data_IF_538565679495
#
_entry.id   IF_538565679495
#
_cell.length_a   1.000
_cell.length_b   1.000
_cell.length_c   1.000
_cell.angle_alpha   90.00
_cell.angle_beta   90.00
_cell.angle_gamma   90.00
#
_symmetry.space_group_name_H-M   'P 1'
#
loop_
_entity.id
_entity.type
_entity.pdbx_description
1 polymer ?
#
# COMPACT_ATOMS: atom_id res chain seq x y z
N UNK A 1 47.96 -49.73 3.92
CA UNK A 1 47.60 -49.36 2.66
C UNK A 1 45.98 -49.55 2.93
N UNK A 2 45.13 -49.48 3.71
CA UNK A 2 43.86 -49.89 4.26
C UNK A 2 42.54 -49.31 3.97
N UNK A 3 42.66 -47.46 3.82
CA UNK A 3 41.85 -46.51 4.34
C UNK A 3 41.18 -46.42 2.80
N UNK A 4 41.95 -46.42 1.47
CA UNK A 4 41.67 -46.36 0.20
C UNK A 4 40.26 -47.14 -0.03
N UNK A 5 40.16 -48.27 0.54
CA UNK A 5 38.56 -48.82 0.17
C UNK A 5 37.65 -49.20 1.57
N UNK A 6 37.67 -48.45 2.35
CA UNK A 6 36.95 -48.47 3.42
C UNK A 6 35.78 -47.15 2.89
N UNK A 7 36.26 -46.12 2.55
CA UNK A 7 35.76 -45.10 2.33
C UNK A 7 34.79 -45.22 1.18
N UNK A 8 35.07 -45.77 -0.47
CA UNK A 8 34.26 -45.96 -1.03
C UNK A 8 32.70 -47.07 -0.48
N UNK A 9 33.25 -47.75 0.12
CA UNK A 9 32.37 -49.13 0.78
C UNK A 9 31.30 -47.85 1.58
N UNK A 10 31.87 -47.42 2.30
CA UNK A 10 30.34 -46.51 3.45
C UNK A 10 29.77 -45.50 2.43
N UNK A 11 30.52 -44.92 1.89
CA UNK A 11 29.49 -43.93 0.63
C UNK A 11 28.54 -44.97 0.25
N UNK A 12 28.79 -46.24 -1.20
CA UNK A 12 28.31 -46.64 -1.57
C UNK A 12 26.66 -47.15 -0.46
N UNK A 13 27.34 -47.83 0.90
CA UNK A 13 26.14 -48.15 2.03
C UNK A 13 25.42 -46.77 2.53
N UNK A 14 26.26 -45.81 2.51
CA UNK A 14 24.98 -44.51 2.70
C UNK A 14 23.97 -44.14 1.62
N UNK A 15 24.43 -44.12 0.51
CA UNK A 15 23.92 -44.00 -0.55
C UNK A 15 22.62 -44.83 -1.27
N UNK A 16 23.12 -45.86 -0.63
CA UNK A 16 22.19 -47.45 -0.82
C UNK A 16 20.54 -46.92 0.34
N UNK A 17 21.34 -46.41 1.28
CA UNK A 17 20.05 -46.26 2.27
C UNK A 17 19.58 -45.05 2.06
N UNK A 18 19.98 -44.14 1.45
CA UNK A 18 19.39 -42.92 0.78
C UNK A 18 18.63 -42.89 -0.43
N UNK A 19 18.65 -44.18 -1.39
CA UNK A 19 17.45 -44.51 -2.04
C UNK A 19 16.40 -45.44 -1.04
N UNK A 20 17.03 -45.93 -0.51
CA UNK A 20 16.09 -47.25 -0.01
C UNK A 20 15.04 -46.10 1.17
N UNK A 21 15.25 -45.77 1.75
CA UNK A 21 14.86 -44.87 2.62
C UNK A 21 13.54 -43.71 1.98
N UNK A 22 13.91 -43.69 0.54
CA UNK A 22 12.99 -42.69 0.33
C UNK A 22 13.62 -41.16 0.10
N UNK A 23 14.30 -40.91 1.36
CA UNK A 23 14.88 -39.40 1.05
C UNK A 23 15.27 -39.08 -0.11
N UNK A 24 16.46 -39.31 -0.86
CA UNK A 24 16.10 -39.12 -2.25
C UNK A 24 15.19 -37.79 -2.94
N UNK A 25 13.92 -38.25 -2.83
CA UNK A 25 12.74 -37.13 -3.34
C UNK A 25 12.79 -35.73 -2.28
N UNK A 26 13.81 -35.56 -1.04
CA UNK A 26 13.81 -34.56 -0.97
C UNK A 26 14.66 -33.63 -1.96
N UNK A 27 15.91 -33.95 -1.76
CA UNK A 27 16.82 -33.54 -2.93
C UNK A 27 16.26 -32.89 -3.98
N UNK A 28 15.28 -34.49 -4.77
CA UNK A 28 14.82 -33.67 -6.14
C UNK A 28 13.60 -32.64 -6.02
N UNK A 29 13.38 -32.75 -4.85
CA UNK A 29 12.29 -31.22 -4.74
C UNK A 29 13.28 -30.15 -4.66
N UNK A 30 14.21 -30.02 -3.82
CA UNK A 30 14.82 -28.77 -3.22
C UNK A 30 15.41 -28.46 -4.77
N UNK A 31 16.07 -29.58 -5.72
CA UNK A 31 16.65 -29.08 -6.99
C UNK A 31 15.79 -28.39 -7.97
N UNK A 32 14.59 -29.15 -8.09
CA UNK A 32 13.31 -28.74 -8.93
C UNK A 32 12.63 -27.46 -7.94
N UNK A 33 12.87 -27.28 -6.66
CA UNK A 33 12.30 -25.69 -6.39
C UNK A 33 13.13 -24.50 -5.93
N UNK A 34 14.88 -25.15 -6.48
CA UNK A 34 15.98 -24.20 -5.93
C UNK A 34 15.75 -22.95 -7.23
N UNK A 35 15.25 -23.23 -8.26
CA UNK A 35 15.04 -21.93 -9.36
C UNK A 35 14.65 -20.72 -8.99
N UNK A 36 12.91 -21.49 -8.76
CA UNK A 36 12.33 -20.19 -8.09
C UNK A 36 12.75 -19.67 -6.79
N UNK A 37 13.15 -20.33 -6.07
CA UNK A 37 13.56 -20.01 -4.47
C UNK A 37 14.57 -19.15 -4.72
N UNK A 38 16.06 -19.37 -5.11
CA UNK A 38 16.60 -18.25 -6.01
C UNK A 38 16.47 -16.90 -6.50
N UNK A 39 15.12 -17.08 -7.34
CA UNK A 39 14.79 -15.97 -7.90
C UNK A 39 13.66 -15.23 -6.67
N UNK A 40 13.10 -15.69 -6.13
CA UNK A 40 12.88 -15.37 -4.89
C UNK A 40 13.06 -14.48 -3.68
N UNK A 41 14.24 -15.41 -3.38
CA UNK A 41 15.62 -14.59 -2.64
C UNK A 41 16.32 -13.52 -3.51
N UNK A 42 16.21 -13.14 -4.62
CA UNK A 42 17.15 -12.49 -5.40
C UNK A 42 16.15 -11.25 -5.33
N UNK A 43 14.87 -11.01 -5.42
CA UNK A 43 13.94 -10.63 -5.19
C UNK A 43 14.07 -9.80 -4.13
N UNK A 44 13.46 -10.89 -3.38
CA UNK A 44 13.33 -10.05 -1.67
C UNK A 44 14.77 -9.65 -0.70
N UNK A 45 15.98 -9.67 -1.25
CA UNK A 45 17.25 -8.99 -1.55
C UNK A 45 16.98 -7.64 -2.34
N UNK A 46 16.49 -7.69 -3.65
CA UNK A 46 16.62 -6.26 -4.40
C UNK A 46 15.22 -5.29 -3.54
N UNK A 47 14.33 -6.24 -3.24
CA UNK A 47 13.59 -5.05 -2.55
C UNK A 47 13.68 -4.46 -0.92
N UNK A 48 14.84 -5.62 -0.22
CA UNK A 48 15.00 -4.67 1.10
C UNK A 48 16.22 -3.77 0.81
N UNK A 49 17.44 -3.88 -0.37
CA UNK A 49 18.32 -2.59 -0.87
C UNK A 49 17.27 -1.49 -1.42
N UNK A 50 16.37 -1.83 -2.07
CA UNK A 50 15.09 -0.36 -2.26
C UNK A 50 14.64 0.13 -1.08
N UNK A 51 13.88 -0.98 -0.21
CA UNK A 51 13.04 -0.16 0.86
C UNK A 51 14.07 0.81 1.59
N UNK A 52 15.34 0.00 2.31
CA UNK A 52 16.49 0.59 2.99
C UNK A 52 16.67 1.84 2.46
N UNK A 53 16.84 1.86 0.91
CA UNK A 53 17.39 3.46 -0.09
C UNK A 53 16.08 4.46 0.42
N UNK A 54 14.88 4.14 0.32
CA UNK A 54 13.88 4.94 0.59
C UNK A 54 13.40 5.58 1.90
N UNK A 55 13.67 4.51 2.44
CA UNK A 55 13.92 4.86 4.57
C UNK A 55 15.18 6.29 4.62
N UNK A 56 16.51 5.61 3.92
CA UNK A 56 17.12 6.98 4.37
C UNK A 56 17.25 7.92 3.62
N UNK A 57 16.13 8.43 2.56
CA UNK A 57 15.57 9.62 1.94
C UNK A 57 14.76 10.25 2.42
N UNK A 58 13.80 9.11 3.64
CA UNK A 58 12.50 9.64 4.52
C UNK A 58 11.43 10.32 3.09
N UNK A 59 11.92 9.41 2.28
CA UNK A 59 11.32 9.33 1.12
C UNK A 59 9.67 8.77 1.29
N UNK A 60 8.31 9.64 1.10
CA UNK A 60 6.83 9.29 0.73
C UNK A 60 6.48 8.28 0.20
N UNK A 61 5.83 7.32 -0.32
CA UNK A 61 4.86 6.49 -0.98
C UNK A 61 4.69 8.03 -2.67
N UNK A 62 4.46 9.15 -1.94
CA UNK A 62 4.02 10.00 -3.18
C UNK A 62 5.50 10.75 -3.65
N UNK A 63 6.54 10.83 -3.17
CA UNK A 63 7.69 10.95 -3.69
C UNK A 63 8.04 9.75 -4.95
N UNK A 64 7.92 8.63 -3.90
CA UNK A 64 8.35 7.58 -5.23
C UNK A 64 6.93 7.82 -6.41
N UNK A 65 5.87 7.69 -6.35
CA UNK A 65 4.51 8.16 -7.44
C UNK A 65 5.43 9.04 -8.03
N UNK A 66 5.42 10.23 -7.56
CA UNK A 66 6.35 11.62 -8.37
C UNK A 66 7.48 11.26 -9.12
N UNK A 67 8.51 9.93 -8.92
CA UNK A 67 9.13 9.42 -10.14
C UNK A 67 8.72 8.98 -11.40
N UNK A 68 7.24 8.18 -11.07
CA UNK A 68 6.92 7.70 -11.68
C UNK A 68 6.11 8.47 -13.13
N UNK A 69 5.59 9.74 -12.62
CA UNK A 69 5.00 10.82 -12.81
C UNK A 69 5.77 11.50 -14.16
N UNK A 70 7.33 11.68 -13.40
CA UNK A 70 7.96 12.70 -14.08
C UNK A 70 8.05 11.33 -15.29
N UNK A 71 8.29 10.18 -15.17
CA UNK A 71 9.19 9.30 -16.49
C UNK A 71 7.93 9.07 -17.43
N UNK A 72 6.86 8.83 -16.95
CA UNK A 72 5.65 8.45 -17.91
C UNK A 72 4.03 9.11 -17.28
N UNK A 73 3.97 10.74 -17.77
CA UNK A 73 3.04 11.34 -16.74
C UNK A 73 1.17 10.94 -18.02
N UNK A 74 1.74 10.99 -19.48
CA UNK A 74 0.71 10.37 -19.78
C UNK A 74 -0.02 9.14 -20.03
N UNK A 75 0.70 8.29 -19.03
CA UNK A 75 0.61 6.71 -19.37
C UNK A 75 -0.94 6.82 -18.45
N UNK A 76 -1.69 5.98 -18.47
CA UNK A 76 -2.90 5.16 -17.82
C UNK A 76 -2.83 4.88 -16.44
N UNK A 77 -3.10 5.40 -15.50
CA UNK A 77 -2.69 4.97 -14.29
C UNK A 77 -4.00 4.50 -13.67
N UNK A 78 -5.14 4.59 -13.33
CA UNK A 78 -6.24 4.18 -13.42
C UNK A 78 -7.62 4.37 -14.41
N UNK A 79 -8.13 3.09 -14.42
CA UNK A 79 -9.26 3.16 -15.16
C UNK A 79 -10.41 2.79 -14.22
N UNK A 80 -11.65 3.55 -14.20
CA UNK A 80 -12.82 3.70 -13.46
C UNK A 80 -13.90 4.18 -13.86
N UNK A 81 -14.98 3.48 -14.00
CA UNK A 81 -16.35 3.54 -14.35
C UNK A 81 -16.08 4.19 -15.79
N UNK A 82 -15.72 3.79 -17.07
CA UNK A 82 -14.96 3.67 -18.05
C UNK A 82 -14.51 4.96 -18.67
N UNK A 83 -13.64 5.89 -17.22
CA UNK A 83 -12.65 6.75 -17.47
C UNK A 83 -11.88 6.28 -17.07
N UNK A 84 -10.73 6.79 -17.95
CA UNK A 84 -9.08 6.85 -17.39
C UNK A 84 -8.36 7.75 -16.83
N UNK A 85 -7.65 7.47 -16.12
CA UNK A 85 -6.93 8.82 -15.46
C UNK A 85 -5.22 8.13 -15.18
N UNK A 86 -4.60 9.84 -16.24
CA UNK A 86 -3.34 9.54 -16.14
C UNK A 86 -2.42 10.04 -15.22
N UNK A 87 -1.35 9.49 -14.90
CA UNK A 87 -0.06 9.64 -13.92
C UNK A 87 -0.26 11.43 -13.87
N UNK A 88 -0.43 11.86 -15.03
CA UNK A 88 -0.27 13.29 -14.46
C UNK A 88 -1.57 13.87 -13.17
N UNK A 89 -2.84 13.50 -14.13
CA UNK A 89 -4.45 13.44 -13.55
C UNK A 89 -4.23 13.17 -11.90
N UNK A 90 -3.51 12.01 -11.34
CA UNK A 90 -3.55 11.84 -10.55
C UNK A 90 -3.02 12.10 -9.88
N UNK A 91 -1.63 12.83 -9.87
CA UNK A 91 -0.57 13.52 -9.02
C UNK A 91 -1.08 15.19 -8.95
N UNK A 92 -1.64 16.08 -10.38
CA UNK A 92 -2.40 16.69 -9.70
C UNK A 92 -3.35 17.06 -9.05
N UNK A 93 -4.77 15.70 -9.47
CA UNK A 93 -5.97 15.69 -7.85
C UNK A 93 -5.23 15.57 -6.56
N UNK A 94 -3.93 15.15 -6.32
CA UNK A 94 -3.25 14.67 -5.08
C UNK A 94 -2.09 15.69 -4.51
N UNK A 95 -1.84 16.67 -5.11
CA UNK A 95 -1.59 18.06 -4.98
C UNK A 95 -2.60 18.99 -4.93
N UNK A 96 -3.33 18.97 -5.40
CA UNK A 96 -4.74 19.83 -4.68
C UNK A 96 -4.89 19.31 -3.04
N UNK A 97 -5.12 18.22 -3.11
CA UNK A 97 -5.29 17.50 -1.94
C UNK A 97 -4.59 17.94 -0.85
N UNK A 98 -3.31 17.63 -1.20
CA UNK A 98 -2.19 18.10 -0.41
C UNK A 98 -1.89 19.82 0.08
N UNK A 99 -2.56 20.63 -1.10
CA UNK A 99 -2.61 22.00 -0.61
C UNK A 99 -3.96 22.37 0.26
N UNK A 100 -4.82 21.47 -0.10
CA UNK A 100 -6.12 21.96 0.69
C UNK A 100 -5.70 21.95 2.37
N UNK A 101 -5.06 20.28 2.38
CA UNK A 101 -5.00 20.05 3.64
C UNK A 101 -3.96 20.76 4.82
N UNK A 102 -2.86 21.41 3.73
CA UNK A 102 -1.57 21.97 4.32
C UNK A 102 -2.26 23.68 4.55
N UNK A 103 -3.19 23.74 3.75
CA UNK A 103 -3.81 25.58 3.97
C UNK A 103 -4.83 25.19 5.21
N UNK A 104 -5.23 24.05 5.89
CA UNK A 104 -5.54 23.75 7.14
C UNK A 104 -4.87 23.43 8.44
N UNK A 105 -3.72 23.59 7.75
CA UNK A 105 -2.68 23.12 8.78
C UNK A 105 -2.24 22.30 9.41
N UNK A 106 -2.28 21.08 8.21
CA UNK A 106 -2.17 19.80 9.04
C UNK A 106 -0.45 19.37 8.57
N UNK A 107 0.36 19.14 9.12
CA UNK A 107 1.75 18.99 8.55
C UNK A 107 2.25 17.22 9.40
N UNK A 108 3.93 17.15 8.74
CA UNK A 108 4.25 15.93 9.46
C UNK A 108 3.80 15.07 10.78
N UNK A 109 3.95 14.12 10.56
CA UNK A 109 2.62 13.27 11.81
C UNK A 109 1.76 13.70 12.43
N UNK A 110 0.68 14.55 11.89
CA UNK A 110 -0.59 14.59 12.15
C UNK A 110 -1.23 13.02 11.67
N UNK A 111 -2.17 12.83 12.05
CA UNK A 111 -3.03 11.60 11.26
C UNK A 111 -4.52 11.61 10.86
N UNK A 112 -4.33 11.43 9.95
CA UNK A 112 -5.66 12.23 8.56
C UNK A 112 -6.48 10.52 8.25
N UNK A 113 -7.73 9.95 8.71
CA UNK A 113 -8.35 8.41 8.58
C UNK A 113 -8.84 8.72 7.39
N UNK A 114 -8.73 8.21 6.51
CA UNK A 114 -9.79 7.91 4.96
C UNK A 114 -10.62 6.78 4.76
N UNK A 115 -11.82 7.31 4.92
CA UNK A 115 -12.95 6.12 4.78
C UNK A 115 -13.73 6.44 3.33
N UNK A 116 -13.22 5.38 2.71
CA UNK A 116 -13.83 5.95 1.17
C UNK A 116 -14.12 4.43 0.54
N UNK A 117 -14.97 4.33 -0.43
CA UNK A 117 -14.97 2.79 -1.90
C UNK A 117 -13.90 2.99 -2.56
N UNK A 118 -13.61 2.36 -3.25
CA UNK A 118 -12.75 1.96 -4.00
C UNK A 118 -12.84 3.15 -5.58
N UNK A 119 -11.84 4.17 -5.20
CA UNK A 119 -11.79 5.17 -6.49
C UNK A 119 -10.89 5.74 -6.58
N UNK A 120 -10.09 6.28 -7.53
CA UNK A 120 -9.43 6.90 -7.86
C UNK A 120 -9.17 7.96 -6.97
N UNK A 121 -9.94 8.96 -6.52
CA UNK A 121 -9.98 9.92 -5.56
C UNK A 121 -9.39 9.43 -4.16
N UNK A 122 -9.86 8.08 -3.57
CA UNK A 122 -8.96 7.13 -2.54
C UNK A 122 -7.78 7.45 -2.95
N UNK A 123 -6.77 7.45 -3.78
CA UNK A 123 -5.50 7.25 -4.20
C UNK A 123 -4.98 8.14 -4.00
N UNK A 124 -5.80 8.98 -4.77
CA UNK A 124 -5.07 10.33 -4.92
C UNK A 124 -5.15 11.38 -3.35
N UNK A 125 -6.67 11.03 -2.68
CA UNK A 125 -6.50 11.94 -1.10
C UNK A 125 -5.29 11.21 -0.68
N UNK A 126 -4.71 9.82 -0.55
CA UNK A 126 -3.68 9.40 0.05
C UNK A 126 -2.30 9.56 -0.18
N UNK A 127 -2.34 10.06 -1.64
CA UNK A 127 -1.26 10.29 -1.76
C UNK A 127 -0.67 11.98 -1.59
N UNK A 128 -1.72 12.37 -1.83
CA UNK A 128 -1.95 14.20 -1.10
C UNK A 128 -1.80 14.26 0.56
N UNK A 129 -1.98 13.69 1.16
CA UNK A 129 -1.99 13.31 2.52
C UNK A 129 -0.94 13.04 2.54
N UNK A 130 0.03 12.06 1.91
CA UNK A 130 1.20 11.39 2.27
C UNK A 130 1.99 12.63 1.57
N UNK A 131 2.26 13.24 0.69
CA UNK A 131 2.96 14.80 0.13
C UNK A 131 3.19 15.31 1.37
N UNK A 132 2.45 15.51 2.72
CA UNK A 132 2.49 16.23 3.61
C UNK A 132 3.01 15.33 4.48
N UNK A 133 3.91 14.07 4.71
CA UNK A 133 3.80 13.54 5.58
C UNK A 133 3.14 13.01 6.44
N UNK A 134 1.82 12.96 6.13
CA UNK A 134 0.58 12.34 7.46
C UNK A 134 0.89 11.63 7.52
N UNK A 135 0.52 10.89 8.42
CA UNK A 135 -0.05 9.53 8.97
C UNK A 135 -1.81 9.20 8.74
N UNK A 136 -1.70 8.01 7.40
CA UNK A 136 -3.24 7.81 7.09
C UNK A 136 -3.43 6.77 7.39
N UNK A 137 -4.34 6.73 8.31
CA UNK A 137 -5.10 4.81 8.54
C UNK A 137 -6.25 4.77 7.57
N UNK A 138 -5.91 4.02 6.86
CA UNK A 138 -6.75 3.44 5.54
C UNK A 138 -7.92 2.45 6.35
N UNK A 139 -9.00 3.50 6.42
CA UNK A 139 -10.10 2.61 7.56
C UNK A 139 -11.01 1.82 6.53
N UNK A 140 -11.62 0.56 6.38
CA UNK A 140 -12.85 -0.07 5.90
C UNK A 140 -13.92 0.26 6.09
N UNK A 141 -14.40 1.02 4.82
CA UNK A 141 -15.65 2.10 4.46
C UNK A 141 -16.86 1.00 4.78
N UNK A 142 -17.07 -0.45 5.55
CA UNK A 142 -18.03 -0.87 5.72
C UNK A 142 -18.40 -1.23 7.27
N UNK A 143 -17.42 -1.28 7.82
CA UNK A 143 -17.38 -0.75 9.06
C UNK A 143 -18.48 0.64 9.47
N UNK A 144 -19.15 0.05 10.83
CA UNK A 144 -20.36 0.75 11.02
C UNK A 144 -20.39 0.80 12.72
N UNK A 145 -21.45 1.94 13.00
CA UNK A 145 -21.19 1.86 14.66
C UNK A 145 -20.19 1.93 15.21
N UNK A 146 -19.76 1.12 16.36
CA UNK A 146 -18.78 1.01 17.21
C UNK A 146 -17.59 0.42 16.89
N UNK A 147 -17.34 -0.81 15.91
CA UNK A 147 -16.12 -1.07 15.11
C UNK A 147 -15.99 -0.12 14.17
N UNK A 148 -16.26 1.22 13.34
CA UNK A 148 -16.36 2.17 12.87
C UNK A 148 -15.32 3.39 13.94
N UNK A 149 -16.46 3.30 14.82
CA UNK A 149 -15.65 4.28 16.31
C UNK A 149 -14.38 3.82 16.65
N UNK A 150 -14.32 2.35 16.78
CA UNK A 150 -12.81 2.44 17.49
C UNK A 150 -11.86 2.20 16.81
N UNK A 151 -12.24 1.95 15.75
CA UNK A 151 -10.92 2.25 14.46
C UNK A 151 -10.24 3.63 14.38
N UNK A 152 -11.41 4.49 14.35
CA UNK A 152 -10.97 6.22 14.76
C UNK A 152 -10.42 6.60 15.81
N UNK A 153 -10.77 5.64 17.00
CA UNK A 153 -10.01 6.03 17.98
C UNK A 153 -9.42 5.20 18.28
N UNK A 154 -8.63 4.16 17.79
CA UNK A 154 -7.14 3.68 18.23
C UNK A 154 -6.44 4.06 17.51
N UNK A 155 -6.82 4.19 16.12
CA UNK A 155 -5.33 5.32 15.09
C UNK A 155 -5.42 6.60 15.67
N UNK A 156 -6.13 7.11 16.45
CA UNK A 156 -5.77 8.47 17.12
C UNK A 156 -6.23 10.04 15.84
N UNK A 157 -6.73 9.47 15.03
CA UNK A 157 -7.01 10.59 14.29
C UNK A 157 -7.59 12.15 14.69
N UNK A 158 -6.79 13.01 14.22
CA UNK A 158 -6.98 14.85 14.29
C UNK A 158 -7.86 14.78 13.23
N UNK A 159 -8.75 14.07 12.04
CA UNK A 159 -9.47 14.42 11.13
C UNK A 159 -9.97 13.36 10.50
N UNK A 160 -10.87 13.43 9.95
CA UNK A 160 -11.29 12.19 9.10
C UNK A 160 -11.78 12.64 7.80
N UNK A 161 -11.38 11.67 6.53
CA UNK A 161 -11.86 12.08 5.16
C UNK A 161 -12.89 10.70 4.98
N UNK A 162 -14.10 11.00 4.36
CA UNK A 162 -15.21 10.49 4.27
C UNK A 162 -16.01 10.67 2.64
N UNK A 163 -16.26 9.57 1.76
CA UNK A 163 -16.80 9.66 0.68
C UNK A 163 -18.82 10.40 1.19
N UNK A 164 -19.10 10.59 0.44
CA UNK A 164 -20.62 11.18 0.53
C UNK A 164 -21.59 10.18 1.08
N UNK A 165 -21.26 8.69 0.18
CA UNK A 165 -21.96 7.91 0.61
C UNK A 165 -22.02 7.35 1.95
N UNK A 166 -20.80 7.33 2.32
CA UNK A 166 -20.85 7.27 3.77
C UNK A 166 -21.23 8.44 5.37
N UNK A 167 -22.18 9.36 4.74
CA UNK A 167 -22.13 10.34 5.51
C UNK A 167 -23.95 9.65 6.64
N UNK A 168 -24.20 8.45 5.80
CA UNK A 168 -25.54 8.11 7.49
C UNK A 168 -24.44 7.51 8.29
N UNK A 169 -23.62 6.45 7.90
CA UNK A 169 -21.91 6.06 8.91
C UNK A 169 -21.45 6.84 9.82
N UNK A 170 -20.90 7.89 9.11
CA UNK A 170 -20.45 9.00 10.11
C UNK A 170 -21.79 9.39 11.00
N UNK A 171 -22.69 10.00 10.42
CA UNK A 171 -23.99 10.49 11.06
C UNK A 171 -24.07 9.42 12.60
N UNK A 172 -24.63 8.08 12.37
CA UNK A 172 -24.69 7.26 12.96
C UNK A 172 -23.49 7.58 14.93
N UNK A 173 -22.27 7.54 14.23
CA UNK A 173 -20.78 7.79 15.79
C UNK A 173 -20.91 9.53 15.57
N UNK A 174 -21.24 10.40 14.80
CA UNK A 174 -20.77 11.54 15.42
C UNK A 174 -20.88 12.66 16.39
N UNK A 175 -22.22 12.17 17.46
CA UNK A 175 -21.90 12.85 18.92
C UNK A 175 -20.85 11.88 19.74
N UNK A 176 -20.56 10.49 19.33
CA UNK A 176 -19.29 10.00 19.96
C UNK A 176 -17.80 10.47 19.72
N UNK A 177 -17.97 10.93 18.53
CA UNK A 177 -16.54 11.66 18.28
C UNK A 177 -15.84 13.20 19.08
N UNK A 178 -14.60 12.95 19.37
CA UNK A 178 -14.23 14.20 19.49
C UNK A 178 -14.66 15.37 18.95
N UNK A 179 -15.23 16.45 19.56
CA UNK A 179 -15.27 17.98 18.50
C UNK A 179 -14.33 18.83 18.21
N UNK A 180 -12.93 18.22 18.52
CA UNK A 180 -12.01 18.56 18.33
C UNK A 180 -11.72 18.18 16.89
N UNK A 181 -12.14 16.77 16.13
CA UNK A 181 -11.66 16.17 14.92
C UNK A 181 -12.47 16.43 13.94
N UNK A 182 -12.09 17.14 13.29
CA UNK A 182 -12.69 17.58 11.24
C UNK A 182 -12.90 16.90 10.72
N UNK A 183 -14.17 17.02 10.16
CA UNK A 183 -14.56 16.20 9.24
C UNK A 183 -14.70 16.97 8.31
N UNK A 184 -13.99 15.95 6.47
CA UNK A 184 -14.29 16.47 5.58
C UNK A 184 -15.06 15.38 4.58
N UNK A 185 -16.13 15.58 4.24
CA UNK A 185 -16.44 15.10 3.07
C UNK A 185 -16.22 15.14 1.61
N UNK A 186 -15.73 14.01 0.89
CA UNK A 186 -15.46 14.16 -0.31
C UNK A 186 -16.85 14.35 -1.28
N UNK A 187 -17.25 15.32 -2.08
CA UNK A 187 -18.20 15.46 -2.97
C UNK A 187 -18.37 15.29 -3.98
N UNK A 188 -18.91 14.22 -4.82
CA UNK A 188 -18.55 14.16 -6.60
C UNK A 188 -19.29 14.96 -7.45
N UNK A 189 -20.19 15.84 -7.05
CA UNK A 189 -21.05 16.88 -7.56
C UNK A 189 -19.71 18.18 -8.18
N UNK A 190 -18.85 18.25 -7.10
CA UNK A 190 -17.82 19.20 -8.16
C UNK A 190 -17.07 19.23 -8.57
N UNK A 191 -17.08 17.53 -8.60
CA UNK A 191 -15.45 17.22 -9.54
C UNK A 191 -16.40 17.20 -11.07
N UNK A 192 -17.64 16.81 -11.28
CA UNK A 192 -18.25 16.93 -12.80
C UNK A 192 -18.28 18.35 -13.29
N UNK A 193 -18.40 19.32 -12.54
CA UNK A 193 -18.32 20.93 -12.81
C UNK A 193 -17.34 20.85 -13.32
N UNK A 194 -16.09 20.48 -12.57
CA UNK A 194 -14.50 21.36 -12.88
C UNK A 194 -13.99 20.39 -14.36
N UNK A 195 -14.24 19.23 -14.60
CA UNK A 195 -14.15 18.73 -15.52
C UNK A 195 -14.97 19.02 -16.45
N UNK A 196 -15.92 18.61 -16.53
CA UNK A 196 -16.86 19.16 -17.74
C UNK A 196 -17.02 20.91 -18.29
N UNK A 197 -16.03 21.47 -17.94
CA UNK A 197 -15.54 23.01 -17.95
C UNK A 197 -14.03 22.47 -18.47
N UNK A 198 -13.45 21.56 -18.74
CA UNK A 198 -11.96 21.30 -19.11
C UNK A 198 -12.22 21.11 -20.19
N UNK A 199 -12.75 20.82 -21.19
CA UNK A 199 -12.95 20.91 -23.00
C UNK A 199 -12.95 22.13 -23.81
#
# INVERSE_FOLDING_TARGET
>A
MGWEFGVPAVLIALLAVLIASGKWRWFYIAAVTAPRDVKALSRYVKLLFLVKKYARQNATIADIFAEYVAKQPEKVCFVFEGREWTFREVSDYSNRVANVFHTHGYKHGDVVGLVMENRPEFVGTWLGLSKLGVIIPLINHNLRKNALLHSITVANCNALVYSEALCEAIGEITESLPSTMALYQFNDAIQQTVLANSK
#
